data_IF_628043837896
#
_entry.id   IF_628043837896
#
_cell.length_a   1.000
_cell.length_b   1.000
_cell.length_c   1.000
_cell.angle_alpha   90.00
_cell.angle_beta   90.00
_cell.angle_gamma   90.00
#
_symmetry.space_group_name_H-M   'P 1'
#
loop_
_entity.id
_entity.type
_entity.pdbx_description
1 polymer ?
#
# COMPACT_ATOMS: atom_id res chain seq x y z
N UNK A 1 5.30 4.03 16.23
CA UNK A 1 5.49 2.79 15.52
C UNK A 1 6.94 3.23 14.75
N UNK A 2 7.35 2.16 14.34
CA UNK A 2 8.50 2.33 13.44
C UNK A 2 9.05 1.16 12.38
N UNK A 3 9.76 1.38 11.02
CA UNK A 3 9.93 0.85 10.05
C UNK A 3 10.45 -0.47 10.73
N UNK A 4 10.95 -0.96 11.45
CA UNK A 4 12.08 -1.61 11.69
C UNK A 4 10.97 -3.00 11.93
N UNK A 5 9.96 -2.32 12.79
CA UNK A 5 8.76 -3.55 13.36
C UNK A 5 8.37 -3.90 12.19
N UNK A 6 8.05 -3.21 11.29
CA UNK A 6 6.97 -3.29 10.43
C UNK A 6 7.69 -4.31 9.91
N UNK A 7 9.02 -4.20 9.22
CA UNK A 7 9.98 -4.86 7.96
C UNK A 7 9.87 -6.16 8.75
N UNK A 8 10.62 -6.49 10.26
CA UNK A 8 10.35 -7.68 10.87
C UNK A 8 8.52 -8.51 11.09
N UNK A 9 8.15 -7.95 11.25
CA UNK A 9 6.70 -8.65 10.97
C UNK A 9 6.78 -8.98 9.62
N UNK A 10 6.85 -8.38 8.87
CA UNK A 10 6.31 -9.21 7.25
C UNK A 10 7.53 -10.01 6.80
N UNK A 11 8.55 -10.11 7.19
CA UNK A 11 9.86 -10.90 6.95
C UNK A 11 10.02 -12.18 8.06
N UNK A 12 9.51 -12.14 8.68
CA UNK A 12 9.15 -13.55 9.98
C UNK A 12 7.53 -13.94 9.56
N UNK A 13 7.31 -13.83 8.37
CA UNK A 13 5.87 -14.13 7.81
C UNK A 13 4.81 -14.30 8.62
N UNK A 14 5.00 -12.81 9.67
CA UNK A 14 3.64 -12.22 10.31
C UNK A 14 2.89 -11.13 9.14
N UNK A 15 1.59 -11.57 9.60
CA UNK A 15 -0.19 -10.32 8.95
C UNK A 15 0.65 -8.91 9.70
N UNK A 16 0.63 -8.07 9.01
CA UNK A 16 0.72 -6.70 9.25
C UNK A 16 -0.75 -6.23 9.79
N UNK A 17 -0.50 -6.01 10.98
CA UNK A 17 -2.03 -4.91 11.29
C UNK A 17 -2.45 -3.86 10.38
N UNK A 18 -3.36 -3.70 10.54
CA UNK A 18 -4.27 -2.36 9.90
C UNK A 18 -3.06 -0.96 10.39
N UNK A 19 -3.16 -0.68 11.51
CA UNK A 19 -2.34 0.20 12.13
C UNK A 19 -0.95 0.14 11.37
N UNK A 20 -0.38 -0.93 11.60
CA UNK A 20 1.06 -0.86 10.80
C UNK A 20 1.38 -0.76 9.45
N UNK A 21 0.13 -0.86 8.35
CA UNK A 21 0.18 -0.35 6.67
C UNK A 21 -0.72 0.73 7.22
N UNK A 22 -1.37 1.37 7.80
CA UNK A 22 -1.77 2.87 7.80
C UNK A 22 -0.66 3.96 8.20
N UNK A 23 0.29 3.64 9.45
CA UNK A 23 1.43 4.23 9.66
C UNK A 23 2.20 4.09 8.10
N UNK A 24 3.19 2.88 7.97
CA UNK A 24 3.65 2.55 7.06
C UNK A 24 3.87 3.64 5.63
N UNK A 25 2.51 3.50 5.30
CA UNK A 25 1.71 3.82 4.11
C UNK A 25 2.25 5.54 4.05
N UNK A 26 1.30 6.04 5.35
CA UNK A 26 1.55 7.20 5.32
C UNK A 26 3.02 7.73 5.83
N UNK A 27 3.64 7.40 6.69
CA UNK A 27 4.91 7.64 7.27
C UNK A 27 5.64 8.32 5.66
N UNK A 28 5.93 6.94 4.82
CA UNK A 28 6.46 6.99 3.76
C UNK A 28 6.21 7.95 3.11
N UNK A 29 4.63 8.34 2.77
CA UNK A 29 4.62 9.56 2.09
C UNK A 29 4.93 10.53 2.18
N UNK A 30 5.05 10.85 3.99
CA UNK A 30 5.50 12.11 4.63
C UNK A 30 7.09 12.10 4.47
N UNK A 31 7.78 11.34 4.14
CA UNK A 31 9.46 11.13 3.98
C UNK A 31 9.98 10.96 4.95
N UNK A 32 9.13 10.21 5.76
CA UNK A 32 9.56 9.68 7.69
C UNK A 32 10.24 8.50 7.48
N UNK A 33 10.04 7.70 6.66
CA UNK A 33 10.41 6.32 6.53
C UNK A 33 11.80 6.29 4.98
N UNK A 34 12.43 5.99 5.37
CA UNK A 34 13.74 6.22 4.22
C UNK A 34 13.53 5.38 3.35
N UNK A 35 14.10 5.51 1.95
CA UNK A 35 13.53 4.70 0.20
C UNK A 35 14.04 3.15 1.05
N UNK A 36 15.64 2.88 1.80
CA UNK A 36 15.89 1.90 1.43
C UNK A 36 15.07 0.91 2.51
N UNK A 37 14.77 1.89 3.52
CA UNK A 37 13.48 0.39 4.20
C UNK A 37 12.26 0.57 4.24
N UNK A 38 11.56 1.20 3.10
CA UNK A 38 10.80 0.66 1.97
C UNK A 38 10.67 -0.22 1.27
N UNK A 39 12.30 0.19 0.69
CA UNK A 39 12.70 -1.21 -0.06
C UNK A 39 12.68 -2.54 0.76
N UNK A 40 12.96 -2.66 1.77
CA UNK A 40 13.41 -3.77 2.39
C UNK A 40 11.71 -4.42 3.13
N UNK A 41 10.91 -3.51 3.28
CA UNK A 41 9.39 -3.67 3.22
C UNK A 41 9.15 -4.32 2.22
N UNK A 42 9.18 -3.92 0.62
CA UNK A 42 8.50 -4.64 -0.52
C UNK A 42 9.60 -5.93 -0.39
N UNK A 43 10.83 -6.08 -0.21
CA UNK A 43 11.87 -7.21 -0.64
C UNK A 43 10.83 -8.49 0.37
N UNK A 44 10.26 -7.84 1.60
CA UNK A 44 9.69 -8.80 2.45
C UNK A 44 8.32 -9.32 1.93
N UNK A 45 7.75 -8.84 1.49
CA UNK A 45 6.24 -8.40 0.93
C UNK A 45 6.51 -9.43 -0.15
N UNK A 46 7.64 -8.92 -1.29
CA UNK A 46 7.52 -10.24 -2.43
C UNK A 46 7.65 -11.52 -1.92
N UNK A 47 8.79 -12.09 -0.89
CA UNK A 47 9.22 -12.94 -0.63
C UNK A 47 7.96 -13.95 0.22
N UNK A 48 7.10 -13.32 1.13
CA UNK A 48 6.32 -13.62 2.10
C UNK A 48 4.68 -13.35 2.02
N UNK A 49 4.34 -12.40 0.51
CA UNK A 49 3.23 -12.42 0.23
C UNK A 49 2.57 -11.20 1.23
N UNK A 50 1.25 -10.95 0.69
CA UNK A 50 -0.26 -10.07 2.18
C UNK A 50 -1.19 -11.47 1.71
N UNK A 51 -1.94 -11.41 2.65
CA UNK A 51 -3.43 -11.53 2.87
C UNK A 51 -4.34 -10.45 2.20
N UNK A 52 -5.59 -11.20 1.86
CA UNK A 52 -6.74 -10.20 1.40
C UNK A 52 -6.97 -9.13 1.80
N UNK A 53 -6.40 -8.84 3.29
CA UNK A 53 -7.00 -8.45 4.34
C UNK A 53 -5.74 -7.13 4.10
N UNK A 54 -4.67 -7.90 4.17
CA UNK A 54 -3.57 -6.43 4.23
C UNK A 54 -3.24 -6.07 2.63
N UNK A 55 -3.86 -6.69 2.01
CA UNK A 55 -3.70 -6.37 0.39
C UNK A 55 -5.35 -4.86 0.47
N UNK A 56 -6.66 -5.22 0.83
CA UNK A 56 -7.68 -4.29 0.84
C UNK A 56 -6.86 -3.06 2.00
N UNK A 57 -6.22 -3.35 2.86
CA UNK A 57 -6.15 -2.18 3.35
C UNK A 57 -4.62 -1.08 3.28
N UNK A 58 -4.25 -2.47 2.65
CA UNK A 58 -2.75 -1.07 1.93
C UNK A 58 -3.03 -0.23 0.40
N UNK A 59 -4.29 -1.28 0.02
CA UNK A 59 -4.82 -0.57 -1.34
C UNK A 59 -5.75 0.90 -0.70
N UNK A 60 -6.21 0.61 0.38
CA UNK A 60 -7.22 2.16 1.06
C UNK A 60 -6.27 2.98 1.19
N UNK A 61 -5.00 2.44 2.33
CA UNK A 61 -4.16 3.37 2.82
C UNK A 61 -3.40 4.20 1.89
N UNK A 62 -3.50 3.58 0.59
CA UNK A 62 -2.82 4.37 -0.64
C UNK A 62 -3.73 5.24 -1.35
N UNK A 63 -4.70 5.01 -1.57
CA UNK A 63 -5.87 5.47 -1.67
C UNK A 63 -6.05 7.17 -0.70
N UNK A 64 -5.94 7.04 -0.05
CA UNK A 64 -6.19 8.09 1.34
C UNK A 64 -4.64 9.28 1.25
N UNK A 65 -4.02 8.65 1.19
CA UNK A 65 -2.50 9.42 0.75
C UNK A 65 -2.10 10.47 -0.04
N UNK A 66 -3.56 10.97 -0.22
CA UNK A 66 -3.19 11.86 -1.64
C UNK A 66 -4.76 12.26 -1.65
N UNK A 67 -5.05 13.22 -3.00
CA UNK A 67 -6.24 13.68 -3.69
C UNK A 67 -7.54 12.33 -4.02
N UNK A 68 -8.20 12.90 -4.15
CA UNK A 68 -9.77 12.05 -4.84
C UNK A 68 -10.40 12.88 -6.03
N UNK A 69 -10.37 12.38 -6.89
CA UNK A 69 -11.48 12.98 -7.99
C UNK A 69 -12.79 12.68 -7.47
N UNK A 70 -13.19 13.57 -7.60
CA UNK A 70 -15.15 13.83 -7.38
C UNK A 70 -15.50 13.86 -8.95
N UNK A 71 -16.06 12.79 -9.28
CA UNK A 71 -17.10 12.58 -10.40
C UNK A 71 -18.66 12.39 -10.25
N UNK A 72 -19.06 13.44 -9.42
CA UNK A 72 -20.66 13.67 -8.77
C UNK A 72 -21.53 14.61 -10.27
N UNK A 73 -20.42 15.47 -10.75
CA UNK A 73 -20.98 16.35 -11.40
C UNK A 73 -21.35 15.52 -12.82
N UNK A 74 -20.76 14.62 -13.12
CA UNK A 74 -20.94 13.48 -14.57
C UNK A 74 -22.31 13.32 -14.36
N UNK A 75 -23.10 13.40 -15.72
CA UNK A 75 -24.43 12.71 -15.83
C UNK A 75 -24.63 11.87 -16.22
N UNK A 76 -23.79 10.98 -16.43
CA UNK A 76 -23.50 9.28 -16.56
C UNK A 76 -22.58 8.67 -15.86
N UNK A 77 -22.81 6.84 -15.80
CA UNK A 77 -22.05 6.68 -14.97
C UNK A 77 -20.48 6.44 -15.38
N UNK A 78 -19.39 6.72 -14.92
CA UNK A 78 -18.22 6.40 -15.39
C UNK A 78 -17.82 4.86 -15.66
N UNK A 79 -16.56 4.66 -15.97
CA UNK A 79 -16.02 3.25 -16.47
C UNK A 79 -14.73 3.54 -16.62
N UNK A 80 -13.78 2.49 -15.97
CA UNK A 80 -12.49 2.94 -16.24
C UNK A 80 -11.68 1.45 -16.85
N UNK A 81 -10.85 1.39 -17.50
CA UNK A 81 -10.13 0.40 -17.85
C UNK A 81 -8.37 0.32 -17.58
N UNK A 82 -7.87 -0.42 -16.69
CA UNK A 82 -6.49 -0.86 -16.63
C UNK A 82 -6.16 -2.50 -16.92
N UNK A 83 -4.73 -2.43 -17.59
CA UNK A 83 -3.85 -3.34 -18.07
C UNK A 83 -3.11 -3.57 -16.89
N UNK A 84 -2.95 -4.67 -16.56
CA UNK A 84 -1.46 -4.99 -15.60
C UNK A 84 0.02 -5.27 -16.43
N UNK A 85 -0.19 -5.00 -18.33
CA UNK A 85 1.17 -5.28 -18.64
C UNK A 85 0.74 -6.71 -19.72
N UNK A 86 1.50 -6.50 -20.89
CA UNK A 86 1.65 -7.58 -22.00
C UNK A 86 1.92 -6.95 -23.31
N UNK A 87 2.35 -7.25 -24.35
CA UNK A 87 3.31 -7.64 -25.38
C UNK A 87 1.52 -7.96 -26.60
N UNK A 88 1.05 -6.79 -27.57
CA UNK A 88 0.57 -6.92 -28.34
C UNK A 88 -0.45 -8.16 -28.64
#
# INVERSE_FOLDING_TARGET
MDAISVIRTKRDRGELTPEQIDWVIDAYTRGEVADEQMSALAMAILLNGMNRTEIARWTAAMIASGERMNFDALSRPTTDKHSTGGVG
#
